data_IF_330391608207
#
_entry.id   IF_330391608207
#
_cell.length_a   1.000
_cell.length_b   1.000
_cell.length_c   1.000
_cell.angle_alpha   90.00
_cell.angle_beta   90.00
_cell.angle_gamma   90.00
#
_symmetry.space_group_name_H-M   'P 1'
#
loop_
_entity.id
_entity.type
_entity.pdbx_description
1 polymer ?
#
# COMPACT_ATOMS: atom_id res chain seq x y z
N UNK A 1 -6.96 -11.25 5.57
CA UNK A 1 -6.07 -11.64 5.15
C UNK A 1 -5.11 -11.06 6.59
N UNK A 2 -4.30 -11.57 7.14
CA UNK A 2 -3.64 -10.57 8.01
C UNK A 2 -2.30 -9.34 7.28
N UNK A 3 -2.17 -7.97 8.11
CA UNK A 3 -1.96 -7.16 7.13
C UNK A 3 -0.50 -6.95 8.07
N UNK A 4 0.66 -7.23 7.04
CA UNK A 4 2.34 -7.02 7.54
C UNK A 4 2.81 -5.72 6.43
N UNK A 5 3.34 -5.09 7.92
CA UNK A 5 3.88 -3.81 7.66
C UNK A 5 5.42 -4.39 7.33
N UNK A 6 6.53 -3.94 6.24
CA UNK A 6 7.89 -3.71 6.23
C UNK A 6 7.97 -2.58 6.94
N UNK A 7 9.51 -2.76 7.60
CA UNK A 7 10.15 -1.43 8.67
C UNK A 7 10.48 -0.36 7.81
N UNK A 8 10.30 -0.07 6.20
CA UNK A 8 9.87 0.79 5.56
C UNK A 8 8.55 1.35 5.24
N UNK A 9 7.43 0.44 5.51
CA UNK A 9 6.41 1.20 5.13
C UNK A 9 5.90 1.71 6.68
N UNK A 10 6.66 1.16 7.93
CA UNK A 10 6.08 1.71 9.17
C UNK A 10 6.68 3.17 9.26
N UNK A 11 8.24 2.94 8.76
CA UNK A 11 8.37 4.71 8.67
C UNK A 11 7.70 5.66 8.30
N UNK A 12 7.25 5.21 6.77
CA UNK A 12 6.22 5.92 5.50
C UNK A 12 5.03 6.14 6.33
N UNK A 13 4.24 5.19 7.55
CA UNK A 13 2.92 5.29 7.75
C UNK A 13 3.28 6.68 9.64
N UNK A 14 4.32 6.82 9.98
CA UNK A 14 4.67 7.13 10.66
C UNK A 14 4.69 8.70 10.23
N UNK A 15 5.74 8.75 9.53
CA UNK A 15 5.51 10.14 8.48
C UNK A 15 4.31 10.46 8.34
N UNK A 16 3.57 9.87 8.31
CA UNK A 16 2.35 10.54 7.49
C UNK A 16 1.18 10.70 8.15
N UNK A 17 1.18 10.42 9.78
CA UNK A 17 0.91 10.58 11.00
C UNK A 17 1.48 11.87 11.11
N UNK A 18 2.95 11.90 11.50
CA UNK A 18 3.27 13.41 11.87
C UNK A 18 3.04 14.38 11.16
N UNK A 19 3.33 13.83 9.54
CA UNK A 19 2.34 15.17 9.09
C UNK A 19 1.01 15.64 9.02
N UNK A 20 0.10 15.58 9.60
CA UNK A 20 -0.82 15.77 10.24
C UNK A 20 -2.47 15.92 9.01
N UNK A 21 -1.51 15.04 7.49
CA UNK A 21 -2.28 14.77 6.32
C UNK A 21 -3.18 14.10 6.75
N UNK A 22 -4.40 14.35 7.36
CA UNK A 22 -5.57 13.17 7.39
C UNK A 22 -6.29 12.98 5.96
N UNK A 23 -6.11 13.07 4.99
CA UNK A 23 -6.59 13.01 3.80
C UNK A 23 -5.59 11.64 3.07
N UNK A 24 -4.69 12.05 3.27
CA UNK A 24 -3.74 10.71 2.77
C UNK A 24 -3.95 9.24 4.04
N UNK A 25 -3.85 9.78 5.11
CA UNK A 25 -3.85 8.72 6.33
C UNK A 25 -5.27 8.01 6.01
N UNK A 26 -6.51 8.83 5.74
CA UNK A 26 -7.38 7.95 5.23
C UNK A 26 -7.38 7.07 4.19
N UNK A 27 -7.05 8.07 2.92
CA UNK A 27 -7.29 7.13 1.99
C UNK A 27 -6.02 5.73 1.94
N UNK A 28 -5.00 5.76 3.01
CA UNK A 28 -4.24 4.35 3.05
C UNK A 28 -5.57 3.84 3.64
N UNK A 29 -6.01 4.04 5.12
CA UNK A 29 -6.65 2.70 5.18
C UNK A 29 -7.83 2.50 4.25
N UNK A 30 -8.74 3.29 3.33
CA UNK A 30 -9.36 2.91 2.68
C UNK A 30 -8.67 1.75 1.71
N UNK A 31 -7.54 1.64 1.43
CA UNK A 31 -6.72 0.81 0.18
C UNK A 31 -6.57 -0.27 1.17
N UNK A 32 -5.49 -0.32 2.38
CA UNK A 32 -5.68 -1.29 2.96
C UNK A 32 -6.73 -2.09 3.54
N UNK A 33 -8.03 -1.92 3.50
CA UNK A 33 -9.41 -2.32 3.63
C UNK A 33 -9.60 -3.05 1.82
N UNK A 34 -9.80 -2.20 0.80
CA UNK A 34 -10.20 -3.10 0.14
C UNK A 34 -9.00 -3.92 -0.67
N UNK A 35 -7.83 -3.92 0.01
CA UNK A 35 -6.64 -4.96 -0.29
C UNK A 35 -7.10 -6.04 0.39
N UNK A 36 -7.57 -6.02 1.58
CA UNK A 36 -8.27 -7.54 2.45
C UNK A 36 -9.21 -7.82 1.94
N UNK A 37 -10.69 -7.32 1.26
CA UNK A 37 -11.60 -7.94 0.46
C UNK A 37 -11.39 -8.25 -1.17
N UNK A 38 -10.26 -7.62 -1.66
CA UNK A 38 -10.16 -7.65 -2.62
C UNK A 38 -8.58 -7.77 -3.49
N UNK A 39 -7.68 -8.37 -3.33
CA UNK A 39 -6.25 -7.93 -2.95
C UNK A 39 -6.03 -7.63 -4.71
N UNK A 40 -6.37 -8.00 -5.73
CA UNK A 40 -6.37 -7.71 -7.27
C UNK A 40 -7.00 -6.55 -8.12
N UNK A 41 -7.86 -6.20 -7.37
CA UNK A 41 -9.07 -5.66 -7.98
C UNK A 41 -9.71 -4.25 -7.04
N UNK A 42 -10.34 -3.38 -7.17
CA UNK A 42 -11.46 -1.64 -6.41
C UNK A 42 -10.26 -1.01 -6.28
N UNK A 43 -9.88 -0.24 -5.22
CA UNK A 43 -9.42 0.77 -5.14
C UNK A 43 -8.37 1.25 -5.39
N UNK A 44 -7.61 2.06 -6.27
CA UNK A 44 -6.80 2.85 -5.98
C UNK A 44 -6.02 2.44 -7.50
N UNK A 45 -6.64 1.77 -8.40
CA UNK A 45 -6.42 1.51 -10.18
C UNK A 45 -5.09 0.20 -9.41
N UNK A 46 -5.41 -0.70 -9.71
CA UNK A 46 -4.16 -1.98 -9.09
C UNK A 46 -3.35 -2.58 -9.98
N UNK A 47 -1.64 -2.17 -10.08
CA UNK A 47 -1.42 -2.38 -10.85
C UNK A 47 -0.29 -3.57 -10.42
N UNK A 48 -0.33 -4.83 -11.52
CA UNK A 48 1.04 -5.43 -11.44
C UNK A 48 2.35 -5.02 -11.63
N UNK A 49 3.06 -5.10 -10.91
CA UNK A 49 4.85 -4.53 -10.93
C UNK A 49 5.76 -5.78 -11.39
N UNK A 50 6.84 -5.03 -12.18
CA UNK A 50 7.72 -5.86 -13.05
C UNK A 50 8.72 -5.76 -12.73
N UNK A 51 9.50 -6.58 -13.59
CA UNK A 51 11.44 -6.61 -12.92
C UNK A 51 11.45 -7.34 -11.25
N UNK A 52 12.23 -6.37 -10.66
CA UNK A 52 12.79 -6.49 -9.57
C UNK A 52 11.33 -6.26 -8.62
N UNK A 53 10.40 -5.51 -8.79
CA UNK A 53 9.15 -5.89 -7.97
C UNK A 53 8.03 -6.81 -8.29
N UNK A 54 8.36 -7.99 -9.82
CA UNK A 54 7.62 -9.24 -9.99
C UNK A 54 6.95 -9.86 -8.68
N UNK A 55 5.45 -9.85 -8.53
CA UNK A 55 4.69 -10.50 -7.84
C UNK A 55 4.40 -8.89 -6.46
N UNK A 56 4.89 -8.14 -6.67
CA UNK A 56 4.38 -7.33 -6.34
C UNK A 56 2.97 -6.01 -6.66
N UNK A 57 2.62 -5.44 -6.43
CA UNK A 57 1.36 -4.79 -7.07
C UNK A 57 0.97 -3.53 -6.67
N UNK A 58 0.94 -2.41 -7.26
CA UNK A 58 0.94 -0.67 -6.97
C UNK A 58 -0.82 -0.71 -6.30
N UNK A 59 -1.01 0.30 -5.72
CA UNK A 59 -2.11 0.62 -5.84
C UNK A 59 -1.47 2.71 -5.66
N UNK A 60 -2.57 3.48 -6.28
CA UNK A 60 -2.16 5.02 -6.40
C UNK A 60 -3.19 5.49 -4.68
N UNK A 61 -2.36 6.43 -4.01
CA UNK A 61 -2.76 7.16 -2.95
C UNK A 61 -2.86 8.24 -3.13
N UNK A 62 -2.32 8.88 -4.10
CA UNK A 62 -2.31 9.95 -4.62
C UNK A 62 -1.89 9.97 -6.00
N UNK A 63 -1.75 11.48 -6.91
CA UNK A 63 -0.78 11.30 -7.83
C UNK A 63 0.60 11.05 -7.77
N UNK A 64 0.93 11.53 -7.14
CA UNK A 64 2.63 10.91 -6.58
C UNK A 64 2.43 9.48 -5.85
N UNK A 65 1.90 9.59 -4.66
CA UNK A 65 2.13 8.49 -3.64
C UNK A 65 1.58 7.33 -4.46
N UNK A 66 2.11 6.17 -3.68
CA UNK A 66 1.62 4.76 -3.80
C UNK A 66 1.60 3.90 -2.88
N UNK A 67 0.75 2.91 -2.48
CA UNK A 67 0.80 2.06 -1.81
C UNK A 67 1.13 0.47 -2.22
N UNK A 68 2.99 0.46 -2.04
CA UNK A 68 2.98 -1.08 -2.59
C UNK A 68 2.78 -2.42 -1.82
N UNK A 69 2.57 -3.62 -2.19
CA UNK A 69 1.95 -4.90 -1.24
C UNK A 69 2.36 -6.18 -2.28
N UNK A 70 2.78 -6.81 -1.71
CA UNK A 70 2.14 -8.59 -2.51
C UNK A 70 1.36 -9.38 -1.27
N UNK A 71 0.84 -10.32 -1.78
CA UNK A 71 -0.04 -11.09 -1.50
C UNK A 71 0.75 -12.39 -0.76
N UNK A 72 0.85 -13.17 0.08
CA UNK A 72 2.46 -14.27 0.75
C UNK A 72 1.19 -15.10 1.43
N UNK A 73 1.09 -16.60 1.73
CA UNK A 73 0.69 -17.53 2.28
C UNK A 73 -0.67 -16.57 3.29
N UNK A 74 -1.73 -16.25 2.83
CA UNK A 74 -2.76 -15.39 3.79
C UNK A 74 -2.39 -13.93 4.42
N UNK A 75 -1.67 -13.78 3.93
CA UNK A 75 -1.00 -12.27 4.43
C UNK A 75 -0.76 -11.43 3.24
N UNK A 76 -1.06 -9.66 3.81
CA UNK A 76 -0.86 -8.78 2.95
C UNK A 76 0.43 -8.47 3.47
N UNK A 77 1.77 -7.96 2.49
CA UNK A 77 3.08 -7.63 2.89
C UNK A 77 2.78 -6.09 2.22
N UNK A 78 2.95 -5.30 2.61
CA UNK A 78 3.05 -3.78 2.72
C UNK A 78 4.66 -3.28 2.39
N UNK A 79 5.03 -3.11 1.62
CA UNK A 79 6.87 -2.67 1.25
C UNK A 79 6.51 -1.58 1.49
N UNK A 80 6.30 -0.31 0.84
CA UNK A 80 5.91 1.17 0.76
C UNK A 80 4.45 1.67 0.72
N UNK A 81 4.25 2.75 1.54
CA UNK A 81 3.46 3.81 1.75
C UNK A 81 3.53 5.26 1.33
N UNK A 82 4.73 5.50 0.46
CA UNK A 82 4.97 6.71 0.32
C UNK A 82 6.20 6.85 -0.96
N UNK A 83 6.38 7.76 -1.66
CA UNK A 83 6.86 7.68 -3.12
C UNK A 83 6.70 7.14 -4.13
N UNK A 84 7.21 6.89 -4.86
CA UNK A 84 7.18 6.42 -6.44
C UNK A 84 7.81 5.26 -6.62
N UNK A 85 7.24 4.11 -7.51
CA UNK A 85 7.87 2.58 -8.14
C UNK A 85 8.68 3.11 -9.38
#
# INVERSE_FOLDING_TARGET
MEIVFSPESLEDLNFWKQSGNVKIQNRILQLLESIKESPYEGLGKPEALKHNWTGYWSRRINKEHRLIYKTENERIIIAQLRGHY
#
